data_IF_825817806147
#
_entry.id   IF_825817806147
#
_cell.length_a   1.000
_cell.length_b   1.000
_cell.length_c   1.000
_cell.angle_alpha   90.00
_cell.angle_beta   90.00
_cell.angle_gamma   90.00
#
_symmetry.space_group_name_H-M   'P 1'
#
loop_
_entity.id
_entity.type
_entity.pdbx_description
1 polymer ?
#
# COMPACT_ATOMS: atom_id res chain seq x y z
N UNK A 1 -5.64 20.10 -2.25
CA UNK A 1 -6.22 18.46 -3.23
C UNK A 1 -5.34 18.17 -1.23
N UNK A 2 -6.24 17.93 -0.55
CA UNK A 2 -5.94 17.11 0.86
C UNK A 2 -4.95 15.68 0.63
N UNK A 3 -3.58 15.83 1.62
CA UNK A 3 -2.91 14.57 1.40
C UNK A 3 -3.96 13.33 1.71
N UNK A 4 -4.51 13.61 2.50
CA UNK A 4 -5.38 11.80 2.70
C UNK A 4 -6.21 10.90 1.16
N UNK A 5 -6.30 12.40 0.00
CA UNK A 5 -6.86 12.22 -1.16
C UNK A 5 -5.64 11.19 -2.08
N UNK A 6 -4.83 11.92 -1.79
CA UNK A 6 -3.12 11.27 -2.39
C UNK A 6 -3.06 9.87 -2.03
N UNK A 7 -2.93 10.00 -0.66
CA UNK A 7 -2.57 8.88 0.01
C UNK A 7 -3.78 7.55 -0.23
N UNK A 8 -4.70 7.94 -0.02
CA UNK A 8 -5.94 6.92 -0.82
C UNK A 8 -5.48 6.47 -1.92
N UNK A 9 -5.46 7.29 -2.91
CA UNK A 9 -5.40 6.82 -4.79
C UNK A 9 -3.91 5.77 -4.65
N UNK A 10 -2.70 5.85 -4.03
CA UNK A 10 -1.52 5.34 -4.12
C UNK A 10 -1.89 4.29 -3.06
N UNK A 11 -2.53 3.84 -2.13
CA UNK A 11 -2.80 3.09 -1.40
C UNK A 11 -3.69 2.06 -2.01
N UNK A 12 -5.16 3.03 -2.86
CA UNK A 12 -5.57 1.80 -3.79
C UNK A 12 -4.10 1.33 -4.77
N UNK A 13 -3.84 1.93 -5.38
CA UNK A 13 -2.81 1.33 -6.31
C UNK A 13 -2.05 -0.33 -5.77
N UNK A 14 -1.42 0.21 -4.46
CA UNK A 14 -0.44 -0.81 -4.03
C UNK A 14 -1.35 -2.03 -3.65
N UNK A 15 -2.54 -2.28 -3.17
CA UNK A 15 -3.55 -2.79 -2.74
C UNK A 15 -3.77 -4.04 -4.49
N UNK A 16 -4.24 -3.08 -5.21
CA UNK A 16 -4.70 -3.55 -6.33
C UNK A 16 -3.35 -4.48 -6.70
N UNK A 17 -1.95 -3.78 -6.93
CA UNK A 17 -0.95 -4.78 -7.77
C UNK A 17 -0.57 -5.79 -7.08
N UNK A 18 -0.47 -5.42 -5.80
CA UNK A 18 0.49 -6.75 -4.96
C UNK A 18 -0.83 -7.63 -4.73
N UNK A 19 -2.37 -7.72 -4.80
CA UNK A 19 -3.31 -8.39 -4.89
C UNK A 19 -3.14 -9.24 -6.28
N UNK A 20 -2.93 -8.46 -7.39
CA UNK A 20 -3.04 -9.15 -9.05
C UNK A 20 -1.49 -9.82 -9.25
N UNK A 21 -0.83 -9.51 -8.46
CA UNK A 21 0.93 -10.11 -8.23
C UNK A 21 0.71 -11.54 -7.60
N UNK A 22 0.12 -11.17 -6.15
CA UNK A 22 -0.06 -12.82 -5.29
C UNK A 22 -1.13 -13.47 -6.65
N UNK A 23 -2.24 -13.23 -6.81
CA UNK A 23 -2.99 -14.29 -7.70
C UNK A 23 -2.15 -15.03 -8.86
N UNK A 24 -1.38 -14.30 -9.87
CA UNK A 24 -0.45 -14.61 -10.33
C UNK A 24 0.21 -15.43 -10.00
N UNK A 25 1.00 -15.45 -8.68
CA UNK A 25 2.26 -16.30 -7.83
C UNK A 25 1.33 -17.73 -7.62
N UNK A 26 0.21 -17.53 -7.00
CA UNK A 26 -0.60 -18.43 -7.12
C UNK A 26 -1.50 -19.10 -8.23
N UNK A 27 -1.06 -19.15 -9.62
CA UNK A 27 -1.38 -19.47 -10.42
C UNK A 27 -2.68 -20.00 -10.95
N UNK A 28 -3.27 -18.79 -10.30
CA UNK A 28 -5.09 -18.26 -10.47
C UNK A 28 -5.46 -17.45 -11.80
N UNK A 29 -4.36 -16.61 -12.19
CA UNK A 29 -3.96 -15.70 -13.34
C UNK A 29 -2.62 -16.09 -13.72
N UNK A 30 -3.18 -16.88 -15.03
CA UNK A 30 -2.23 -17.81 -15.53
C UNK A 30 -1.09 -16.82 -16.87
N UNK A 31 -2.07 -15.41 -17.17
CA UNK A 31 -1.22 -14.61 -18.25
C UNK A 31 0.13 -13.86 -17.85
N UNK A 32 0.64 -14.24 -19.08
CA UNK A 32 2.40 -13.38 -18.74
C UNK A 32 2.45 -11.99 -18.98
N UNK A 33 0.85 -11.30 -19.18
CA UNK A 33 1.42 -9.59 -19.50
C UNK A 33 0.73 -8.93 -18.12
N UNK A 34 0.00 -9.88 -17.34
CA UNK A 34 -0.22 -9.36 -15.50
C UNK A 34 1.28 -8.60 -15.20
N UNK A 35 2.47 -9.50 -15.41
CA UNK A 35 3.59 -9.03 -14.79
C UNK A 35 4.05 -7.47 -15.25
N UNK A 36 4.17 -7.09 -16.61
CA UNK A 36 4.30 -5.88 -17.06
C UNK A 36 3.40 -4.76 -17.20
N UNK A 37 2.27 -5.64 -17.01
CA UNK A 37 0.69 -4.95 -16.88
C UNK A 37 0.82 -3.84 -15.19
N UNK A 38 1.36 -5.10 -14.50
CA UNK A 38 1.10 -4.35 -13.00
C UNK A 38 2.57 -3.34 -12.80
N UNK A 39 3.63 -3.76 -13.46
CA UNK A 39 4.89 -2.80 -13.50
C UNK A 39 4.50 -1.56 -14.51
N UNK A 40 4.18 -1.28 -15.53
CA UNK A 40 3.61 -0.22 -15.98
C UNK A 40 2.31 0.82 -15.12
N UNK A 41 1.30 -0.17 -14.35
CA UNK A 41 0.36 0.68 -13.65
C UNK A 41 0.92 1.14 -12.15
N UNK A 42 2.23 0.67 -11.69
CA UNK A 42 3.07 0.92 -10.46
C UNK A 42 3.94 2.31 -11.22
N UNK A 43 4.07 2.20 -12.29
CA UNK A 43 5.06 3.62 -12.47
C UNK A 43 4.17 5.04 -12.49
N UNK A 44 2.62 4.93 -12.50
CA UNK A 44 1.86 5.91 -12.04
C UNK A 44 2.51 6.96 -10.72
N UNK A 45 2.77 5.73 -9.59
CA UNK A 45 2.91 6.17 -8.43
C UNK A 45 3.54 7.44 -8.14
N UNK A 46 4.79 7.58 -8.86
CA UNK A 46 5.73 8.57 -8.42
C UNK A 46 5.34 9.37 -8.52
N UNK A 47 4.12 10.25 -9.96
CA UNK A 47 3.53 10.87 -10.28
C UNK A 47 2.57 11.52 -9.27
N UNK A 48 1.80 10.53 -8.45
CA UNK A 48 0.53 10.98 -7.68
C UNK A 48 1.87 11.64 -6.22
N UNK A 49 2.86 10.95 -5.84
CA UNK A 49 3.84 11.26 -4.85
C UNK A 49 4.08 12.72 -5.15
N UNK A 50 4.54 12.77 -6.00
CA UNK A 50 4.99 14.38 -7.00
C UNK A 50 4.07 15.24 -6.33
N UNK A 51 2.76 15.03 -6.81
CA UNK A 51 1.75 16.29 -6.68
C UNK A 51 1.85 15.67 -5.06
N UNK A 52 1.28 15.03 -4.33
CA UNK A 52 1.29 15.03 -2.93
C UNK A 52 2.12 15.83 -2.10
N UNK A 53 3.75 16.20 -2.55
CA UNK A 53 4.50 17.08 -1.98
C UNK A 53 4.14 18.68 -2.25
N UNK A 54 3.35 19.06 -2.94
CA UNK A 54 2.69 20.12 -2.61
C UNK A 54 1.93 20.15 -1.00
N UNK A 55 1.62 19.16 -0.77
CA UNK A 55 0.53 19.32 0.47
C UNK A 55 1.48 19.13 1.72
N UNK A 56 2.44 18.26 1.64
CA UNK A 56 3.27 18.37 2.94
C UNK A 56 4.16 17.83 2.82
N UNK A 57 5.37 17.08 3.91
CA UNK A 57 6.48 16.91 3.26
C UNK A 57 6.79 15.59 3.50
N UNK A 58 7.89 15.25 2.69
CA UNK A 58 8.26 13.83 2.17
C UNK A 58 8.27 12.76 3.11
N UNK A 59 8.44 12.79 4.19
CA UNK A 59 8.28 11.82 5.40
C UNK A 59 6.85 11.25 5.68
N UNK A 60 6.06 12.70 5.68
CA UNK A 60 4.67 12.47 6.18
C UNK A 60 4.19 11.67 5.14
N UNK A 61 4.29 11.88 4.01
CA UNK A 61 3.26 11.79 2.66
C UNK A 61 4.19 9.85 2.44
N UNK A 62 5.03 10.05 2.70
CA UNK A 62 5.68 8.76 2.67
C UNK A 62 5.24 7.64 3.50
N UNK A 63 5.15 8.24 5.20
CA UNK A 63 4.61 7.55 6.32
C UNK A 63 3.21 6.98 5.98
N UNK A 64 2.67 7.66 5.78
CA UNK A 64 1.10 7.92 5.84
C UNK A 64 0.46 6.94 4.78
N UNK A 65 1.10 7.01 3.20
CA UNK A 65 0.44 5.99 2.32
C UNK A 65 1.09 4.23 2.74
N UNK A 66 2.56 4.23 3.18
CA UNK A 66 3.07 2.93 3.24
C UNK A 66 2.72 2.12 4.41
N UNK A 67 2.07 2.88 5.54
CA UNK A 67 1.75 2.18 6.53
C UNK A 67 0.48 1.91 6.14
N UNK A 68 -0.60 2.68 5.40
CA UNK A 68 -1.60 2.60 5.54
C UNK A 68 -1.57 1.14 4.07
N UNK A 69 -0.89 1.47 3.39
CA UNK A 69 -1.07 0.32 2.54
C UNK A 69 -0.60 -1.27 2.91
N UNK A 70 0.91 -1.17 4.09
CA UNK A 70 1.23 -2.49 4.64
C UNK A 70 0.01 -2.73 5.69
N UNK A 71 -0.80 -2.34 6.38
CA UNK A 71 -2.12 -2.44 7.56
C UNK A 71 -3.07 -3.44 6.47
N UNK A 72 -3.20 -2.97 4.92
CA UNK A 72 -4.19 -3.33 3.94
C UNK A 72 -4.06 -4.63 3.87
N UNK A 73 -3.02 -4.68 2.97
CA UNK A 73 -2.46 -5.51 2.23
C UNK A 73 -2.31 -6.21 3.56
N UNK A 74 -1.82 -6.28 4.74
CA UNK A 74 -1.69 -7.63 5.48
C UNK A 74 -2.94 -8.03 5.87
N UNK A 75 -3.98 -7.40 6.15
CA UNK A 75 -5.05 -7.59 6.19
C UNK A 75 -5.92 -8.45 5.17
N UNK A 76 -5.59 -8.12 3.70
CA UNK A 76 -5.54 -9.09 2.77
C UNK A 76 -4.73 -9.94 2.63
N UNK A 77 -3.84 -10.22 2.75
CA UNK A 77 -2.82 -11.36 3.20
C UNK A 77 -4.05 -12.85 3.74
N UNK A 78 -3.86 -11.72 5.55
CA UNK A 78 -4.57 -12.89 6.03
C UNK A 78 -5.77 -13.08 5.79
N UNK A 79 -6.96 -12.35 5.41
CA UNK A 79 -8.39 -12.70 5.28
C UNK A 79 -8.66 -13.48 4.03
N UNK A 80 -8.13 -12.98 2.84
CA UNK A 80 -8.66 -13.55 1.26
C UNK A 80 -6.94 -14.46 1.03
N UNK A 81 -6.36 -14.34 1.26
CA UNK A 81 -5.33 -15.48 0.90
C UNK A 81 -4.66 -16.39 1.72
N UNK A 82 -5.59 -16.30 3.28
CA UNK A 82 -5.22 -17.19 4.55
C UNK A 82 -3.67 -17.26 4.81
N UNK A 83 -2.83 -16.15 4.46
CA UNK A 83 -1.69 -16.17 5.09
C UNK A 83 -1.82 -16.44 6.57
N UNK A 84 -0.21 -17.13 7.06
CA UNK A 84 -0.01 -17.10 8.40
C UNK A 84 0.57 -15.93 8.60
N UNK A 85 0.04 -15.04 9.39
CA UNK A 85 1.09 -13.87 10.10
C UNK A 85 1.39 -14.40 11.68
N UNK A 86 2.70 -14.55 11.79
CA UNK A 86 3.32 -14.49 13.15
C UNK A 86 2.93 -13.41 13.69
N UNK A 87 2.76 -13.52 15.00
CA UNK A 87 2.46 -13.31 16.45
C UNK A 87 3.52 -11.51 16.05
N UNK A 88 4.83 -11.94 16.12
CA UNK A 88 5.53 -10.56 15.99
C UNK A 88 5.46 -9.71 14.56
N UNK A 89 5.15 -10.40 13.82
CA UNK A 89 4.79 -9.62 12.39
C UNK A 89 3.41 -8.56 12.91
N UNK A 90 2.28 -9.22 13.26
CA UNK A 90 1.08 -8.16 13.81
C UNK A 90 1.65 -7.33 14.91
N UNK A 91 2.94 -7.57 16.07
CA UNK A 91 3.22 -6.34 16.48
C UNK A 91 3.85 -5.30 15.82
N UNK A 92 4.39 -5.74 14.41
CA UNK A 92 5.06 -4.58 13.76
C UNK A 92 4.04 -3.91 13.01
N UNK A 93 2.55 -4.89 12.23
CA UNK A 93 1.91 -3.73 11.85
C UNK A 93 1.25 -3.38 12.60
N UNK A 94 0.62 -3.63 13.69
CA UNK A 94 0.35 -2.50 15.08
C UNK A 94 0.99 -1.81 15.04
N UNK A 95 2.35 -1.50 15.06
CA UNK A 95 3.44 -0.54 15.11
C UNK A 95 3.34 0.74 13.85
N UNK A 96 3.21 0.20 12.78
CA UNK A 96 2.52 0.92 11.79
C UNK A 96 1.58 1.66 12.08
N UNK A 97 0.42 0.88 12.52
CA UNK A 97 -0.81 1.79 12.53
C UNK A 97 -0.91 3.15 13.91
N UNK A 98 -0.02 2.97 14.55
CA UNK A 98 0.55 3.55 15.52
C UNK A 98 1.18 4.56 14.92
N UNK A 99 2.45 4.47 14.23
CA UNK A 99 2.96 5.67 13.23
C UNK A 99 1.84 6.22 12.94
N UNK A 100 1.03 5.92 12.13
CA UNK A 100 0.29 6.50 11.12
C UNK A 100 -0.60 7.60 12.16
N UNK A 101 -1.17 6.80 13.07
CA UNK A 101 -2.21 8.22 14.09
C UNK A 101 -1.21 9.10 14.61
N UNK A 102 -0.51 8.94 14.92
CA UNK A 102 0.88 10.11 15.57
C UNK A 102 0.81 11.38 14.52
N UNK A 103 1.56 10.28 13.23
CA UNK A 103 1.38 11.07 11.59
C UNK A 103 0.18 12.20 11.39
N UNK A 104 -1.01 11.51 11.49
CA UNK A 104 -1.77 11.42 11.26
C UNK A 104 -2.48 13.27 12.09
N UNK A 105 -2.44 12.99 13.27
CA UNK A 105 -2.55 14.25 14.41
C UNK A 105 -1.51 15.20 14.17
N UNK A 106 -0.65 15.26 13.69
CA UNK A 106 0.24 16.49 13.12
C UNK A 106 0.11 17.22 11.63
N UNK A 107 -0.48 16.29 11.10
CA UNK A 107 -0.97 16.49 9.56
C UNK A 107 -2.05 17.32 9.21
#
# INVERSE_FOLDING_TARGET
>A
MSVILYASGMVAMDVIIMTLLKLKKLLVLNNFLILPFTMLAYSIQPLLFYTALSSQGIGIINGMWNAISTIIIALIGFLVFSEKISVRNWIGIALCASGILLIGIDS
#
